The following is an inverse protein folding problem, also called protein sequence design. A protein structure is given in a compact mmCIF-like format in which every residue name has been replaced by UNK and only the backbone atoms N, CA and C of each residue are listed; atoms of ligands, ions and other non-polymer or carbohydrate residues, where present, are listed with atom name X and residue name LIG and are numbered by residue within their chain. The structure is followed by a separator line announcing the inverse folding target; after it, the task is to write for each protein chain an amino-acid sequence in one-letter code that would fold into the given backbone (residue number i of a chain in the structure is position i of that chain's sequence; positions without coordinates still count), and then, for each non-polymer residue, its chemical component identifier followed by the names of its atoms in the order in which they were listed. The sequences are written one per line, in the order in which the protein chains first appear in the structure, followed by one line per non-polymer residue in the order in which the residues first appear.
data_IF_928165080245
#
_entry.id   IF_928165080245
#
_cell.length_a   1.000
_cell.length_b   1.000
_cell.length_c   1.000
_cell.angle_alpha   90.00
_cell.angle_beta   90.00
_cell.angle_gamma   90.00
#
_symmetry.space_group_name_H-M   'P 1'
#
loop_
_entity.id
_entity.type
_entity.pdbx_description
1 polymer ?
#
# COMPACT_ATOMS: atom_id res chain seq x y z
N UNK A 1 -59.16 32.04 53.83
CA UNK A 1 -60.20 32.71 53.16
C UNK A 1 -59.79 32.22 51.84
N UNK A 2 -60.62 31.36 50.96
CA UNK A 2 -60.31 30.50 50.15
C UNK A 2 -60.08 31.09 48.83
N UNK A 3 -59.81 30.68 47.33
CA UNK A 3 -59.73 30.94 46.15
C UNK A 3 -58.02 31.32 45.54
N UNK A 4 -57.66 30.73 44.60
CA UNK A 4 -58.04 30.05 43.24
C UNK A 4 -57.16 28.99 42.23
N UNK A 5 -56.90 27.94 42.00
CA UNK A 5 -56.59 28.13 40.58
C UNK A 5 -57.39 26.52 40.12
N UNK A 6 -57.74 26.82 38.97
CA UNK A 6 -58.24 26.11 37.68
C UNK A 6 -56.96 25.23 36.94
N UNK A 7 -57.43 24.61 36.12
CA UNK A 7 -58.34 23.31 35.23
C UNK A 7 -57.95 23.10 34.13
N UNK A 8 -58.36 21.73 34.28
CA UNK A 8 -59.05 20.65 32.86
C UNK A 8 -57.66 20.65 31.87
N UNK A 9 -57.45 19.18 31.95
CA UNK A 9 -57.69 18.18 31.09
C UNK A 9 -58.25 18.16 29.63
N UNK A 10 -57.77 17.80 28.72
CA UNK A 10 -57.79 16.53 27.63
C UNK A 10 -57.22 15.55 26.90
N UNK A 11 -57.96 13.63 26.51
CA UNK A 11 -57.99 13.02 26.75
C UNK A 11 -57.17 12.02 25.69
N UNK A 12 -56.73 11.20 25.69
CA UNK A 12 -56.80 9.69 24.65
C UNK A 12 -55.58 9.11 23.40
N UNK A 13 -55.50 8.72 22.72
CA UNK A 13 -55.81 7.28 22.74
C UNK A 13 -54.00 6.28 22.84
N UNK A 14 -54.89 5.38 23.22
CA UNK A 14 -53.95 3.72 23.15
C UNK A 14 -53.32 3.41 22.02
N UNK A 15 -52.04 2.78 22.06
CA UNK A 15 -51.35 1.67 20.89
C UNK A 15 -51.22 0.19 21.51
N UNK A 16 -51.65 -0.78 21.28
CA UNK A 16 -51.60 -2.37 22.05
C UNK A 16 -49.78 -2.96 21.58
N UNK A 17 -49.45 -3.40 22.79
CA UNK A 17 -48.46 -4.16 23.08
C UNK A 17 -48.78 -5.34 23.70
N UNK A 18 -48.77 -6.72 22.83
CA UNK A 18 -49.01 -7.64 23.43
C UNK A 18 -47.25 -8.46 24.21
N UNK A 19 -47.45 -8.97 25.04
CA UNK A 19 -46.56 -9.28 25.98
C UNK A 19 -46.85 -11.21 26.17
N UNK A 20 -45.78 -11.91 25.38
CA UNK A 20 -45.56 -13.20 25.60
C UNK A 20 -44.87 -13.55 27.32
N UNK A 21 -44.80 -14.64 27.38
CA UNK A 21 -44.23 -14.91 29.09
C UNK A 21 -43.93 -16.24 28.91
N UNK A 22 -42.84 -16.33 28.84
CA UNK A 22 -42.59 -18.22 28.54
C UNK A 22 -41.79 -18.72 30.19
N UNK A 23 -42.37 -19.68 30.33
CA UNK A 23 -42.34 -20.42 31.71
C UNK A 23 -41.08 -21.14 31.53
N UNK A 24 -40.38 -21.44 32.66
CA UNK A 24 -39.05 -22.05 32.98
C UNK A 24 -39.14 -23.33 33.33
N UNK A 25 -39.17 -24.08 31.58
CA UNK A 25 -38.71 -25.51 31.84
C UNK A 25 -37.31 -25.78 32.20
N UNK A 26 -37.16 -27.39 32.70
CA UNK A 26 -35.61 -27.98 33.40
C UNK A 26 -34.60 -27.88 32.31
N UNK A 27 -33.61 -27.43 33.45
CA UNK A 27 -31.97 -27.61 32.46
C UNK A 27 -31.86 -28.53 32.13
N UNK A 28 -31.99 -28.80 30.88
CA UNK A 28 -30.98 -29.77 30.29
C UNK A 28 -29.27 -29.59 30.87
N UNK A 29 -28.35 -30.20 30.76
CA UNK A 29 -27.22 -29.75 31.19
C UNK A 29 -26.53 -30.18 29.39
N UNK A 30 -25.94 -28.85 28.87
CA UNK A 30 -25.93 -28.75 27.90
C UNK A 30 -24.52 -28.76 27.67
N UNK A 31 -23.53 -29.99 26.86
CA UNK A 31 -22.61 -30.04 26.48
C UNK A 31 -22.32 -29.63 25.51
N UNK A 32 -22.07 -28.30 24.95
CA UNK A 32 -21.92 -28.12 24.01
C UNK A 32 -20.53 -27.83 23.15
N UNK A 33 -20.34 -29.67 22.54
CA UNK A 33 -18.56 -29.40 21.64
C UNK A 33 -19.36 -28.75 20.19
N UNK A 34 -18.52 -27.54 20.40
CA UNK A 34 -18.64 -26.43 19.36
C UNK A 34 -17.98 -26.60 18.51
N UNK A 35 -17.98 -27.09 17.63
CA UNK A 35 -17.40 -27.27 16.05
C UNK A 35 -16.30 -26.31 15.72
N UNK A 36 -17.05 -24.98 16.32
CA UNK A 36 -16.53 -23.88 16.09
C UNK A 36 -15.25 -23.65 16.76
N UNK A 37 -14.79 -24.00 18.28
CA UNK A 37 -13.35 -23.98 18.61
C UNK A 37 -12.49 -24.51 18.39
N UNK A 38 -12.87 -25.47 17.49
CA UNK A 38 -11.59 -26.47 17.16
C UNK A 38 -11.44 -25.57 16.21
N UNK A 39 -11.97 -25.10 15.34
CA UNK A 39 -11.65 -24.01 14.32
C UNK A 39 -10.50 -22.76 14.63
N UNK A 40 -11.12 -22.32 15.64
CA UNK A 40 -10.48 -20.97 16.34
C UNK A 40 -9.45 -21.74 17.06
N UNK A 41 -9.10 -22.75 17.33
CA UNK A 41 -7.87 -23.71 18.23
C UNK A 41 -6.97 -23.38 17.09
N UNK A 42 -7.63 -23.93 16.16
CA UNK A 42 -6.85 -24.33 14.71
C UNK A 42 -6.25 -23.72 13.93
N UNK A 43 -6.94 -22.32 13.84
CA UNK A 43 -6.39 -20.57 13.42
C UNK A 43 -5.24 -20.39 14.62
N UNK A 44 -5.65 -19.81 15.69
CA UNK A 44 -4.21 -19.73 16.72
C UNK A 44 -3.47 -20.58 16.50
N UNK A 45 -3.20 -21.67 16.17
CA UNK A 45 -2.32 -22.69 16.56
C UNK A 45 -1.44 -22.60 14.96
N UNK A 46 -2.15 -22.45 13.89
CA UNK A 46 -1.12 -21.44 12.75
C UNK A 46 -0.80 -20.42 12.96
N UNK A 47 -1.19 -19.60 13.12
CA UNK A 47 -1.20 -17.99 13.74
C UNK A 47 0.37 -18.48 14.30
N UNK A 48 0.47 -19.01 15.49
CA UNK A 48 1.40 -19.23 16.19
C UNK A 48 2.21 -20.20 15.76
N UNK A 49 2.19 -21.21 14.65
CA UNK A 49 3.17 -22.18 13.90
C UNK A 49 3.68 -21.12 12.83
N UNK A 50 3.30 -20.46 12.25
CA UNK A 50 3.41 -19.37 11.34
C UNK A 50 4.75 -18.14 12.24
N UNK A 51 4.03 -17.24 13.16
CA UNK A 51 5.21 -17.00 13.83
C UNK A 51 6.35 -17.36 14.37
N UNK A 52 6.30 -18.97 15.07
CA UNK A 52 7.34 -19.33 15.27
C UNK A 52 8.04 -19.88 14.66
N UNK A 53 7.86 -20.27 13.06
CA UNK A 53 8.52 -20.88 12.20
C UNK A 53 9.51 -19.48 11.63
N UNK A 54 8.86 -18.32 11.41
CA UNK A 54 9.69 -17.28 11.33
C UNK A 54 10.31 -16.31 12.06
N UNK A 55 10.10 -16.79 13.64
CA UNK A 55 11.13 -16.30 14.53
C UNK A 55 12.32 -17.21 14.43
N UNK A 56 11.78 -18.54 14.22
CA UNK A 56 12.88 -19.94 14.53
C UNK A 56 13.90 -19.64 13.37
N UNK A 57 13.53 -19.30 12.05
CA UNK A 57 13.94 -19.36 11.10
C UNK A 57 15.08 -17.82 10.90
N UNK A 58 14.49 -16.73 11.55
CA UNK A 58 15.60 -15.40 11.87
C UNK A 58 16.58 -16.08 12.51
N UNK A 59 16.48 -16.54 13.72
CA UNK A 59 17.18 -16.54 14.46
C UNK A 59 18.19 -17.33 14.12
N UNK A 60 18.25 -18.58 13.71
CA UNK A 60 19.03 -19.68 12.92
C UNK A 60 19.75 -18.99 11.95
N UNK A 61 19.10 -18.31 11.14
CA UNK A 61 20.23 -17.73 10.00
C UNK A 61 20.79 -16.61 10.75
N UNK A 62 20.89 -15.57 12.24
CA UNK A 62 21.25 -15.10 12.54
C UNK A 62 22.80 -15.50 13.41
N UNK A 63 22.01 -16.76 14.08
CA UNK A 63 23.58 -17.66 14.31
C UNK A 63 24.35 -18.34 14.13
N UNK A 64 23.90 -18.61 11.99
CA UNK A 64 24.99 -18.47 11.07
C UNK A 64 25.69 -17.89 11.05
N UNK A 65 25.05 -16.32 10.38
CA UNK A 65 25.71 -15.53 10.05
C UNK A 65 26.87 -14.77 10.86
N UNK A 66 26.37 -14.81 12.25
CA UNK A 66 27.05 -14.77 13.28
C UNK A 66 28.66 -15.61 13.04
N UNK A 67 28.55 -16.81 13.62
CA UNK A 67 29.40 -17.65 13.31
C UNK A 67 30.30 -17.37 12.23
N UNK A 68 30.07 -16.89 11.17
CA UNK A 68 30.31 -16.76 9.94
C UNK A 68 31.23 -15.55 9.69
N UNK A 69 31.29 -15.08 10.66
CA UNK A 69 31.84 -12.93 10.94
C UNK A 69 32.66 -13.55 11.29
N UNK A 70 32.57 -14.61 13.11
CA UNK A 70 33.54 -14.47 13.99
C UNK A 70 34.85 -15.53 13.18
N UNK A 71 34.71 -16.08 12.97
CA UNK A 71 35.16 -17.60 11.98
C UNK A 71 36.09 -16.03 10.89
N UNK A 72 35.53 -15.37 10.20
CA UNK A 72 36.64 -14.93 9.38
C UNK A 72 37.02 -13.22 9.91
N UNK A 73 36.90 -13.34 11.04
CA UNK A 73 37.53 -11.71 12.06
C UNK A 73 38.84 -12.55 12.40
N UNK A 74 38.80 -14.12 13.02
CA UNK A 74 39.32 -14.53 13.54
C UNK A 74 40.54 -15.26 12.12
N UNK A 75 40.38 -15.46 11.25
CA UNK A 75 41.31 -15.80 10.32
C UNK A 75 41.88 -14.61 9.63
N UNK A 76 41.28 -14.06 9.35
CA UNK A 76 42.40 -12.88 9.68
C UNK A 76 43.61 -12.32 10.53
N UNK A 77 42.95 -12.53 11.58
CA UNK A 77 43.77 -12.40 12.89
C UNK A 77 45.12 -13.01 13.18
N UNK A 78 44.80 -14.68 12.99
CA UNK A 78 45.46 -15.70 12.66
C UNK A 78 46.33 -15.71 11.64
N UNK A 79 45.58 -14.94 10.25
CA UNK A 79 46.83 -15.00 8.90
C UNK A 79 48.09 -15.00 9.17
N UNK A 80 48.54 -15.94 8.24
CA UNK A 80 50.23 -15.97 8.36
C UNK A 80 50.89 -15.09 6.82
N UNK A 81 51.85 -14.63 6.07
CA UNK A 81 52.47 -13.54 5.42
C UNK A 81 53.75 -12.78 6.32
N UNK A 82 54.07 -11.85 4.90
CA UNK A 82 54.85 -11.39 5.83
C UNK A 82 54.43 -9.63 6.43
N UNK A 83 55.11 -9.05 7.21
CA UNK A 83 54.41 -7.95 8.25
C UNK A 83 53.95 -7.18 7.17
N UNK A 84 54.03 -6.75 6.39
CA UNK A 84 53.00 -5.71 5.56
C UNK A 84 51.56 -6.72 5.45
N UNK A 85 51.34 -7.30 4.90
CA UNK A 85 50.23 -8.40 5.12
C UNK A 85 49.50 -8.62 6.21
N UNK A 86 50.08 -9.19 7.45
CA UNK A 86 49.89 -9.20 8.74
C UNK A 86 49.20 -8.31 9.42
N UNK A 87 49.87 -7.09 8.88
CA UNK A 87 49.40 -5.63 9.75
C UNK A 87 48.30 -5.14 8.84
N UNK A 88 47.89 -5.22 7.36
CA UNK A 88 46.46 -5.08 6.89
C UNK A 88 45.77 -5.96 6.94
N UNK A 89 45.79 -7.32 7.26
CA UNK A 89 44.94 -8.17 7.41
C UNK A 89 44.27 -7.98 9.03
N UNK A 90 45.12 -7.52 10.34
CA UNK A 90 44.56 -6.96 11.64
C UNK A 90 43.61 -5.87 11.38
N UNK A 91 44.08 -4.55 10.10
CA UNK A 91 43.03 -3.22 10.25
C UNK A 91 42.00 -4.23 9.61
N UNK A 92 41.90 -4.92 8.60
CA UNK A 92 40.69 -5.14 8.05
C UNK A 92 39.64 -5.99 9.51
N UNK A 93 40.33 -6.88 9.85
CA UNK A 93 39.47 -7.76 10.95
C UNK A 93 39.08 -6.65 12.18
N UNK A 94 39.79 -5.43 12.42
CA UNK A 94 39.71 -4.38 13.22
C UNK A 94 37.80 -3.66 12.64
N UNK A 95 38.16 -3.22 11.51
CA UNK A 95 37.16 -2.62 10.83
C UNK A 95 35.70 -3.29 10.59
N UNK A 96 36.31 -4.67 10.20
CA UNK A 96 34.79 -5.54 10.02
C UNK A 96 34.43 -5.82 11.07
N UNK A 97 34.99 -5.76 12.43
CA UNK A 97 34.53 -5.98 13.85
C UNK A 97 33.88 -4.72 14.23
N UNK A 98 34.17 -3.55 13.91
CA UNK A 98 33.29 -2.52 13.96
C UNK A 98 32.13 -2.57 13.15
N UNK A 99 31.73 -3.00 12.25
CA UNK A 99 30.33 -2.57 11.35
C UNK A 99 29.73 -3.88 11.33
N UNK A 100 30.60 -5.12 12.48
CA UNK A 100 29.97 -6.31 12.20
C UNK A 100 28.63 -6.77 12.31
N UNK A 101 27.61 -5.74 13.56
CA UNK A 101 26.13 -5.93 13.40
C UNK A 101 25.76 -5.34 12.50
N UNK A 102 25.76 -4.16 11.57
CA UNK A 102 25.34 -3.41 10.69
C UNK A 102 25.02 -4.51 9.49
N UNK A 103 26.81 -5.19 9.08
CA UNK A 103 26.58 -6.27 7.86
C UNK A 103 25.89 -7.31 8.10
N UNK A 104 25.61 -8.22 9.60
CA UNK A 104 25.13 -8.79 10.26
C UNK A 104 23.33 -8.81 9.49
N UNK A 105 22.86 -7.65 10.18
CA UNK A 105 21.55 -6.61 9.92
C UNK A 105 21.33 -6.66 8.50
N UNK A 106 22.18 -5.98 7.81
CA UNK A 106 22.12 -5.77 6.24
C UNK A 106 21.79 -7.39 5.64
N UNK A 107 22.86 -8.37 6.08
CA UNK A 107 22.63 -9.24 5.56
C UNK A 107 21.35 -10.38 5.81
N UNK A 108 20.81 -10.34 6.61
CA UNK A 108 19.59 -10.57 7.45
C UNK A 108 18.21 -10.62 6.59
N UNK A 109 18.18 -8.83 6.55
CA UNK A 109 17.41 -8.00 5.98
C UNK A 109 17.52 -7.93 4.18
N UNK A 110 18.48 -8.18 3.78
CA UNK A 110 18.76 -7.89 2.51
C UNK A 110 17.17 -9.36 1.12
N UNK A 111 17.50 -10.80 1.83
CA UNK A 111 16.74 -11.36 1.43
C UNK A 111 15.19 -11.07 1.74
N UNK A 112 14.68 -10.50 2.76
CA UNK A 112 13.34 -10.44 3.42
C UNK A 112 13.10 -8.74 2.56
N UNK A 113 14.04 -8.09 2.22
CA UNK A 113 13.45 -7.09 1.74
C UNK A 113 13.40 -7.31 -0.22
N UNK A 114 14.08 -8.40 -0.64
CA UNK A 114 13.93 -9.41 -2.02
C UNK A 114 12.75 -10.05 -1.92
N UNK A 115 12.51 -10.67 -1.21
CA UNK A 115 11.14 -11.34 -0.60
C UNK A 115 10.10 -10.44 -0.90
N UNK A 116 9.65 -9.26 -0.28
CA UNK A 116 9.06 -8.58 -0.32
C UNK A 116 8.70 -7.22 -1.26
N UNK A 117 9.73 -7.27 -1.63
CA UNK A 117 9.44 -6.57 -3.66
C UNK A 117 9.28 -7.45 -4.77
N UNK A 118 9.24 -8.87 -4.54
CA UNK A 118 8.85 -9.54 -5.54
C UNK A 118 7.00 -10.26 -5.29
N UNK A 119 6.84 -10.00 -3.88
CA UNK A 119 5.83 -10.12 -3.61
C UNK A 119 4.64 -8.98 -4.08
N UNK A 120 5.21 -7.57 -3.70
CA UNK A 120 4.41 -6.73 -4.60
C UNK A 120 4.51 -6.74 -6.05
N UNK A 121 5.87 -7.22 -6.69
CA UNK A 121 5.71 -7.32 -7.60
C UNK A 121 4.62 -8.63 -8.51
N UNK A 122 5.14 -9.59 -8.06
CA UNK A 122 3.68 -10.50 -8.37
C UNK A 122 2.13 -10.50 -8.40
N UNK A 123 1.63 -9.53 -7.91
CA UNK A 123 0.07 -8.28 -8.14
C UNK A 123 0.40 -7.80 -9.25
N UNK A 124 -1.22 -8.02 -10.23
CA UNK A 124 -0.99 -6.86 -10.86
C UNK A 124 -1.70 -5.75 -10.67
N UNK A 125 -0.96 -4.65 -11.60
CA UNK A 125 -2.22 -3.63 -10.78
C UNK A 125 -3.31 -3.12 -10.38
N UNK A 126 -4.17 -4.53 -10.81
CA UNK A 126 -5.75 -4.28 -10.64
C UNK A 126 -5.78 -4.91 -9.32
N UNK A 127 -5.23 -5.83 -8.78
CA UNK A 127 -5.30 -6.62 -7.49
C UNK A 127 -4.92 -5.68 -6.59
N UNK A 128 -3.90 -4.47 -7.15
CA UNK A 128 -3.09 -3.77 -5.62
C UNK A 128 -3.88 -2.59 -5.60
N UNK A 129 -4.58 -2.12 -6.30
CA UNK A 129 -5.25 -0.65 -6.27
C UNK A 129 -6.90 -1.40 -5.86
N UNK A 130 -7.47 -2.39 -5.87
CA UNK A 130 -8.66 -2.96 -5.40
C UNK A 130 -9.35 -1.85 -4.35
N UNK A 131 -8.42 -2.00 -3.44
CA UNK A 131 -9.17 -1.65 -2.37
C UNK A 131 -8.95 0.17 -1.63
N UNK A 132 -8.26 0.97 -2.73
CA UNK A 132 -7.67 1.86 -3.15
C UNK A 132 -9.02 2.65 -4.52
N UNK A 133 -9.70 1.68 -5.28
CA UNK A 133 -10.89 1.98 -6.18
C UNK A 133 -11.74 3.17 -5.36
N UNK A 134 -12.07 4.47 -5.97
CA UNK A 134 -13.46 5.25 -5.83
C UNK A 134 -14.39 4.79 -7.02
N UNK A 135 -15.66 5.28 -6.98
CA UNK A 135 -16.15 5.31 -8.20
C UNK A 135 -16.55 6.26 -8.36
N UNK A 136 -16.47 7.33 -9.99
CA UNK A 136 -16.93 8.26 -10.09
C UNK A 136 -18.34 8.29 -10.81
N UNK A 137 -18.81 9.20 -10.77
CA UNK A 137 -20.81 9.37 -10.84
C UNK A 137 -21.00 10.53 -11.80
N UNK A 138 -22.09 10.14 -12.52
CA UNK A 138 -22.63 11.40 -12.85
C UNK A 138 -21.71 12.03 -14.11
N UNK A 139 -20.15 11.82 -14.66
CA UNK A 139 -19.18 12.44 -15.12
C UNK A 139 -18.70 13.76 -14.41
N UNK A 140 -19.34 13.62 -13.33
CA UNK A 140 -18.34 14.17 -12.04
C UNK A 140 -16.81 13.55 -12.05
N UNK A 141 -15.70 14.49 -11.38
CA UNK A 141 -14.45 14.22 -10.64
C UNK A 141 -14.71 13.56 -9.23
N UNK A 142 -15.78 13.78 -8.78
CA UNK A 142 -16.18 13.60 -7.59
C UNK A 142 -17.55 13.89 -7.10
N UNK A 143 -18.24 13.09 -6.33
CA UNK A 143 -19.40 12.90 -5.45
C UNK A 143 -20.64 13.27 -6.08
N UNK A 144 -21.81 13.08 -5.66
CA UNK A 144 -23.17 13.33 -6.07
C UNK A 144 -23.63 14.79 -5.98
N UNK A 145 -24.30 15.02 -7.24
CA UNK A 145 -25.01 16.53 -7.13
C UNK A 145 -26.54 16.25 -6.40
N UNK A 146 -26.53 16.64 -5.37
CA UNK A 146 -27.81 16.90 -4.54
C UNK A 146 -28.95 16.82 -5.56
N UNK A 147 -29.84 15.56 -5.17
CA UNK A 147 -31.44 15.67 -5.68
C UNK A 147 -30.85 14.61 -7.29
N UNK A 148 -29.45 14.05 -7.73
CA UNK A 148 -29.88 13.22 -8.58
C UNK A 148 -29.19 12.28 -8.38
N UNK A 149 -29.69 11.12 -9.57
CA UNK A 149 -29.52 9.52 -9.32
C UNK A 149 -28.35 9.51 -9.72
N UNK A 150 -27.56 8.49 -8.90
CA UNK A 150 -26.25 8.15 -8.89
C UNK A 150 -26.18 7.21 -10.31
N UNK A 151 -25.46 7.41 -11.35
CA UNK A 151 -24.55 6.42 -12.67
C UNK A 151 -23.15 6.50 -12.17
N UNK A 152 -22.93 5.58 -12.22
CA UNK A 152 -21.51 5.33 -12.48
C UNK A 152 -21.01 5.42 -13.59
N UNK A 153 -20.06 6.00 -13.70
CA UNK A 153 -19.28 7.01 -15.06
C UNK A 153 -17.43 6.47 -15.03
N UNK A 154 -17.43 5.85 -14.28
CA UNK A 154 -16.01 5.71 -14.38
C UNK A 154 -15.74 5.43 -12.69
N UNK A 155 -13.93 4.76 -12.87
CA UNK A 155 -13.31 4.40 -11.94
C UNK A 155 -12.18 5.33 -11.66
N UNK A 156 -11.43 6.15 -10.40
CA UNK A 156 -10.75 6.47 -9.76
C UNK A 156 -9.69 5.57 -8.96
N UNK A 157 -8.48 5.78 -9.11
CA UNK A 157 -7.36 5.36 -7.99
C UNK A 157 -7.07 5.96 -6.80
N UNK A 158 -7.40 6.20 -5.48
CA UNK A 158 -6.84 7.13 -4.35
C UNK A 158 -5.49 6.54 -3.76
N UNK A 159 -4.25 7.01 -4.52
CA UNK A 159 -3.42 6.97 -3.96
C UNK A 159 -2.76 6.80 -2.73
N UNK A 160 -3.47 7.68 -1.56
CA UNK A 160 -3.57 7.76 -0.62
C UNK A 160 -3.94 6.08 0.14
N UNK A 161 -5.01 5.52 -0.35
CA UNK A 161 -6.00 4.52 -0.12
C UNK A 161 -4.72 3.20 0.05
N UNK A 162 -3.72 3.21 -0.70
CA UNK A 162 -3.12 2.05 -1.03
C UNK A 162 -2.18 1.89 0.16
N UNK A 163 -2.33 0.79 0.24
CA UNK A 163 -1.02 -0.25 1.42
C UNK A 163 0.11 -0.10 0.92
N UNK A 164 0.50 0.32 -0.43
CA UNK A 164 2.14 0.56 -0.66
C UNK A 164 2.51 1.96 -1.64
N UNK A 165 3.60 2.21 -1.24
CA UNK A 165 4.07 3.69 -1.92
C UNK A 165 4.55 3.33 -3.37
N UNK A 166 5.00 2.14 -3.93
CA UNK A 166 5.60 1.84 -4.74
C UNK A 166 4.63 2.37 -6.42
N UNK A 167 3.80 2.00 -6.82
CA UNK A 167 2.28 2.71 -7.70
C UNK A 167 2.92 4.02 -7.96
N UNK A 168 3.69 4.83 -8.99
CA UNK A 168 3.34 5.54 -9.48
C UNK A 168 2.54 5.60 -11.40
N UNK A 169 1.83 7.04 -11.58
CA UNK A 169 1.37 7.16 -12.56
C UNK A 169 2.37 8.11 -13.34
N UNK A 170 2.84 7.48 -14.28
CA UNK A 170 3.80 8.68 -15.57
C UNK A 170 2.46 9.18 -16.78
N UNK A 171 2.22 10.18 -17.01
CA UNK A 171 1.48 11.32 -17.63
C UNK A 171 2.39 11.83 -18.87
N UNK A 172 1.70 11.04 -19.88
CA UNK A 172 2.74 11.86 -21.35
C UNK A 172 1.84 12.66 -21.63
N UNK A 173 1.74 14.05 -21.91
CA UNK A 173 0.79 14.82 -22.96
C UNK A 173 1.67 14.70 -23.93
N UNK A 174 0.93 14.33 -24.73
CA UNK A 174 1.00 14.64 -26.20
C UNK A 174 1.17 15.95 -26.68
N UNK A 175 1.77 16.83 -27.32
CA UNK A 175 1.44 18.28 -27.74
C UNK A 175 0.03 18.28 -28.92
N UNK A 176 -0.80 19.53 -28.91
CA UNK A 176 -2.17 19.21 -29.30
C UNK A 176 -1.89 19.89 -30.48
N UNK A 177 -0.68 20.64 -31.21
CA UNK A 177 -0.24 21.16 -32.41
C UNK A 177 -0.10 20.03 -33.21
N UNK A 178 0.20 18.85 -33.05
CA UNK A 178 0.27 17.56 -33.75
C UNK A 178 -0.52 16.80 -34.50
N UNK A 179 -0.82 16.39 -35.67
CA UNK A 179 -1.56 15.80 -36.42
C UNK A 179 -2.50 14.29 -36.20
N UNK A 180 -3.76 14.00 -35.91
CA UNK A 180 -4.02 12.92 -35.52
C UNK A 180 -3.29 12.16 -36.07
N UNK A 181 -2.78 11.82 -36.99
CA UNK A 181 -1.72 10.44 -37.60
C UNK A 181 -0.66 10.51 -36.42
N UNK A 182 0.23 12.01 -36.56
CA UNK A 182 1.32 12.19 -35.47
C UNK A 182 0.80 11.45 -34.15
N UNK A 183 0.30 12.21 -33.66
CA UNK A 183 -0.52 11.62 -32.48
C UNK A 183 -0.08 9.93 -32.02
N UNK A 184 -1.27 9.39 -32.95
CA UNK A 184 -1.53 7.94 -32.92
C UNK A 184 0.39 7.36 -32.96
N UNK A 185 0.90 8.00 -33.59
CA UNK A 185 2.13 7.19 -34.51
C UNK A 185 3.45 7.41 -33.17
N UNK A 186 3.52 8.85 -32.22
CA UNK A 186 3.96 9.09 -31.17
C UNK A 186 3.57 8.00 -29.75
N UNK A 187 2.43 7.75 -29.90
CA UNK A 187 1.82 6.92 -28.91
C UNK A 187 1.74 5.54 -29.00
N UNK A 188 1.78 5.21 -30.28
CA UNK A 188 2.24 3.87 -30.71
C UNK A 188 3.60 3.67 -30.25
N UNK A 189 4.49 4.28 -30.63
CA UNK A 189 6.05 4.19 -30.26
C UNK A 189 6.73 3.92 -28.98
N UNK A 190 5.70 4.91 -27.87
CA UNK A 190 5.29 5.14 -26.65
C UNK A 190 4.91 3.40 -26.60
N UNK A 191 4.20 3.06 -26.51
CA UNK A 191 3.62 1.86 -26.21
C UNK A 191 4.80 0.48 -26.90
N UNK A 192 4.75 0.32 -27.52
CA UNK A 192 5.86 -0.72 -28.09
C UNK A 192 7.20 -0.56 -27.56
N UNK A 193 7.45 0.46 -27.00
CA UNK A 193 8.89 0.86 -26.46
C UNK A 193 9.04 -0.19 -24.93
N UNK A 194 7.49 0.07 -24.37
CA UNK A 194 7.52 -0.28 -22.52
C UNK A 194 7.50 -1.63 -22.81
N UNK A 195 7.94 -1.98 -21.36
CA UNK A 195 8.43 -3.37 -20.91
C UNK A 195 6.46 -4.11 -20.86
N UNK A 196 6.54 -5.01 -20.37
CA UNK A 196 5.35 -5.98 -20.45
C UNK A 196 4.48 -6.09 -18.98
N UNK A 197 3.11 -5.96 -18.89
CA UNK A 197 2.87 -5.86 -17.91
C UNK A 197 2.88 -4.35 -17.10
N UNK A 198 2.78 -3.16 -17.89
CA UNK A 198 2.15 -1.64 -17.35
C UNK A 198 0.59 -2.03 -18.00
N UNK A 199 0.24 -0.93 -16.93
CA UNK A 199 -1.09 -0.45 -16.43
C UNK A 199 -1.21 0.80 -17.70
N UNK A 200 -1.93 0.55 -19.10
CA UNK A 200 -2.15 1.96 -19.66
C UNK A 200 -3.53 2.33 -19.35
N UNK A 201 -3.35 3.38 -19.69
CA UNK A 201 -5.02 4.44 -20.06
C UNK A 201 -4.47 5.56 -21.28
N UNK A 202 -5.17 5.24 -22.01
CA UNK A 202 -5.03 6.49 -23.42
C UNK A 202 -5.67 7.98 -22.69
N UNK A 203 -5.28 8.68 -22.24
CA UNK A 203 -5.87 9.86 -21.75
C UNK A 203 -7.67 10.40 -23.09
N UNK A 204 -8.27 11.28 -22.55
CA UNK A 204 -9.29 12.43 -23.76
C UNK A 204 -8.72 12.76 -24.48
N UNK A 205 -7.33 13.73 -23.94
CA UNK A 205 -6.78 14.26 -25.09
C UNK A 205 -5.62 13.29 -25.90
N UNK A 206 -5.51 12.48 -25.91
CA UNK A 206 -4.75 11.08 -26.65
C UNK A 206 -3.53 10.90 -26.50
N UNK A 207 -2.93 11.65 -25.24
CA UNK A 207 -1.85 11.34 -24.24
C UNK A 207 -2.08 9.76 -23.49
N UNK A 208 -1.19 9.77 -23.17
CA UNK A 208 -0.67 8.24 -21.92
C UNK A 208 -0.84 7.99 -20.85
N UNK A 209 -1.85 7.76 -19.76
CA UNK A 209 -1.39 7.61 -18.60
C UNK A 209 -0.34 5.56 -18.35
N UNK A 210 0.47 5.98 -17.64
CA UNK A 210 1.36 4.60 -17.78
C UNK A 210 1.57 4.31 -16.15
N UNK A 211 0.79 3.48 -15.61
CA UNK A 211 1.10 2.46 -14.16
C UNK A 211 2.37 2.13 -14.20
N UNK A 212 3.29 2.34 -13.28
CA UNK A 212 4.15 1.50 -12.65
C UNK A 212 5.20 1.31 -11.75
N UNK A 213 5.93 0.51 -11.25
CA UNK A 213 6.83 0.61 -10.33
C UNK A 213 7.37 1.75 -10.11
N UNK A 214 7.93 2.57 -9.07
CA UNK A 214 8.96 3.65 -8.85
C UNK A 214 10.26 2.58 -8.40
N UNK A 215 10.04 1.77 -8.44
CA UNK A 215 11.69 0.86 -7.76
C UNK A 215 12.25 1.77 -6.83
N UNK A 216 11.33 2.33 -5.95
CA UNK A 216 12.13 3.04 -4.96
C UNK A 216 12.74 4.47 -5.12
N UNK A 217 12.43 4.63 -6.89
CA UNK A 217 12.85 6.52 -7.11
C UNK A 217 12.09 7.29 -5.87
N UNK A 218 13.15 8.18 -5.54
CA UNK A 218 12.54 9.10 -5.01
C UNK A 218 12.21 10.03 -5.21
N UNK A 219 11.17 11.06 -5.21
CA UNK A 219 9.98 11.70 -6.23
C UNK A 219 10.32 13.20 -4.81
N UNK A 220 10.28 14.27 -5.27
CA UNK A 220 10.38 15.26 -4.52
C UNK A 220 9.02 15.85 -3.97
N UNK A 221 8.00 15.69 -4.79
CA UNK A 221 6.48 16.02 -4.66
C UNK A 221 5.14 14.37 -4.91
N UNK A 222 3.53 14.81 -4.61
CA UNK A 222 3.18 13.63 -4.81
C UNK A 222 2.75 14.08 -6.29
N UNK A 223 2.94 15.26 -7.22
CA UNK A 223 2.68 15.87 -8.41
C UNK A 223 4.18 16.39 -8.60
N UNK A 224 5.18 15.80 -10.07
CA UNK A 224 6.37 16.41 -10.38
C UNK A 224 5.35 16.58 -12.06
N UNK A 225 5.25 18.14 -12.36
CA UNK A 225 5.13 18.34 -13.24
C UNK A 225 6.49 18.43 -14.60
N UNK A 226 6.29 18.43 -16.14
CA UNK A 226 7.23 18.39 -16.59
C UNK A 226 8.90 17.73 -16.02
N UNK A 227 8.79 16.42 -15.57
CA UNK A 227 9.97 16.11 -15.35
C UNK A 227 11.08 15.82 -16.61
N UNK A 228 10.35 15.61 -17.73
CA UNK A 228 10.91 15.77 -18.81
C UNK A 228 9.69 15.91 -20.26
N UNK A 229 10.65 16.77 -21.11
CA UNK A 229 10.12 17.12 -22.06
C UNK A 229 10.78 16.93 -23.24
N UNK A 230 10.29 17.14 -25.05
CA UNK A 230 10.41 17.08 -25.86
C UNK A 230 9.66 17.85 -26.80
N UNK A 231 9.94 18.00 -28.64
CA UNK A 231 9.42 18.67 -29.28
C UNK A 231 7.46 18.38 -29.54
N UNK A 232 7.46 17.03 -28.81
CA UNK A 232 6.12 16.45 -29.25
C UNK A 232 5.32 15.98 -28.13
N UNK A 233 6.31 16.25 -26.86
CA UNK A 233 5.62 15.26 -25.52
C UNK A 233 6.09 16.14 -24.30
N UNK A 234 5.12 15.99 -23.49
CA UNK A 234 5.90 15.99 -22.23
C UNK A 234 5.02 14.97 -20.81
N UNK A 235 6.07 15.06 -19.89
CA UNK A 235 5.81 14.11 -19.11
C UNK A 235 5.88 14.08 -17.68
N UNK A 236 4.47 14.25 -16.90
CA UNK A 236 4.17 13.91 -15.67
C UNK A 236 4.33 13.09 -15.05
N UNK A 237 4.43 12.79 -13.64
CA UNK A 237 5.19 12.09 -12.59
C UNK A 237 3.74 12.30 -11.61
N UNK A 238 3.05 11.19 -10.62
CA UNK A 238 2.29 11.31 -10.23
C UNK A 238 3.05 9.76 -8.94
N UNK A 239 2.75 10.20 -8.00
CA UNK A 239 2.74 9.07 -6.78
C UNK A 239 2.65 9.81 -5.54
N UNK A 240 2.18 8.90 -4.59
CA UNK A 240 2.23 9.43 -2.93
C UNK A 240 3.34 9.21 -2.11
N UNK A 241 3.66 10.52 -2.02
CA UNK A 241 5.12 10.68 -1.28
C UNK A 241 5.13 10.79 0.35
N UNK A 242 3.77 11.93 0.20
CA UNK A 242 3.69 12.47 0.99
C UNK A 242 2.02 12.38 1.40
N UNK A 243 1.59 11.77 2.42
CA UNK A 243 0.24 11.92 3.59
C UNK A 243 -0.58 13.14 3.45
N UNK A 244 -0.02 13.81 4.15
CA UNK A 244 -0.12 15.11 4.83
C UNK A 244 1.22 16.46 3.82
N UNK A 245 -0.52 17.20 4.05
CA UNK A 245 0.18 18.57 3.53
C UNK A 245 2.02 19.49 4.16
N UNK A 246 2.86 19.48 3.23
CA UNK A 246 3.84 19.97 3.84
C UNK A 246 3.91 21.77 3.92
N UNK A 247 4.11 22.21 5.42
CA UNK A 247 3.76 23.75 4.88
C UNK A 247 4.70 23.93 6.13
N UNK A 248 5.78 25.20 5.48
CA UNK A 248 7.42 25.54 6.29
C UNK A 248 8.02 24.44 6.72
N UNK A 249 8.20 23.12 5.67
CA UNK A 249 8.58 21.83 6.16
C UNK A 249 8.14 20.88 7.47
N UNK A 250 6.99 21.50 7.66
CA UNK A 250 6.21 20.99 8.30
C UNK A 250 5.14 19.86 7.80
N UNK A 251 4.65 19.05 8.75
CA UNK A 251 3.73 18.20 7.75
C UNK A 251 2.09 18.28 9.04
N UNK A 252 1.10 19.21 8.11
CA UNK A 252 -0.24 19.34 8.51
C UNK A 252 -0.94 18.01 9.24
N UNK A 253 -2.25 18.97 9.65
CA UNK A 253 -3.26 17.74 9.48
C UNK A 253 -3.97 17.62 8.03
N UNK A 254 -3.89 18.79 7.50
CA UNK A 254 -4.21 18.20 6.41
C UNK A 254 -4.24 17.01 5.32
N UNK A 255 -5.08 16.24 5.07
CA UNK A 255 -4.93 14.99 4.02
C UNK A 255 -4.60 15.76 2.19
N UNK A 256 -3.56 15.49 1.97
CA UNK A 256 -3.55 15.57 0.47
C UNK A 256 -4.17 14.28 -0.73
N UNK A 257 -5.05 14.69 -1.01
CA UNK A 257 -6.05 13.95 -2.16
C UNK A 257 -5.53 13.51 -2.83
N UNK A 258 -4.83 12.41 -3.68
CA UNK A 258 -3.75 12.56 -4.72
C UNK A 258 -4.98 11.25 -5.40
N UNK A 259 -5.71 11.72 -6.56
CA UNK A 259 -6.69 10.86 -7.32
C UNK A 259 -6.30 10.59 -8.47
N UNK A 260 -5.96 9.16 -9.11
CA UNK A 260 -5.33 8.87 -10.66
C UNK A 260 -6.42 8.48 -11.24
N UNK A 261 -6.68 8.39 -12.98
CA UNK A 261 -7.91 7.59 -13.04
C UNK A 261 -7.43 5.60 -13.53
N UNK A 262 -8.70 5.29 -12.96
CA UNK A 262 -7.88 3.36 -12.74
C UNK A 262 -8.07 3.39 -14.35
N UNK A 263 -7.06 2.19 -14.58
CA UNK A 263 -6.92 1.46 -15.79
C UNK A 263 -7.86 0.43 -16.07
N UNK A 264 -8.78 0.58 -17.35
CA UNK A 264 -10.18 -0.38 -17.36
C UNK A 264 -9.76 -1.58 -17.86
N UNK A 265 -10.34 -2.08 -17.08
CA UNK A 265 -10.11 -4.15 -17.34
C UNK A 265 -10.53 -4.36 -18.43
N UNK A 266 -10.76 -3.41 -19.54
CA UNK A 266 -10.85 -4.06 -20.65
C UNK A 266 -9.59 -3.35 -21.55
N UNK A 267 -9.04 -3.89 -21.98
CA UNK A 267 -8.19 -3.69 -23.40
C UNK A 267 -8.88 -4.63 -24.54
#
# INVERSE_FOLDING_TARGET
MATQELSNDKSIPQTNVKSITLEKGSKRKYTRKSKTYEKAKAMIDQMINEQTNEQTIELTNREIIEEKYDELIHDLIISEGDLETRLVNQQIAQRLDKTRDDNIFLEIMQPIAELYMQEQASKTIIERVKDAMINTVNYTKIGQQEGKKQQITGKLIDLFLMNENNLCVVDIDIHKDKSIEEIDKIRQNLIDSLPPNVGLVKTAHGGLHIYCNRNNYRLPSNRNAKVAGTDSFDIDVFAQMSKYKIENGQETKEIVLNRVVAPNTAI
#
